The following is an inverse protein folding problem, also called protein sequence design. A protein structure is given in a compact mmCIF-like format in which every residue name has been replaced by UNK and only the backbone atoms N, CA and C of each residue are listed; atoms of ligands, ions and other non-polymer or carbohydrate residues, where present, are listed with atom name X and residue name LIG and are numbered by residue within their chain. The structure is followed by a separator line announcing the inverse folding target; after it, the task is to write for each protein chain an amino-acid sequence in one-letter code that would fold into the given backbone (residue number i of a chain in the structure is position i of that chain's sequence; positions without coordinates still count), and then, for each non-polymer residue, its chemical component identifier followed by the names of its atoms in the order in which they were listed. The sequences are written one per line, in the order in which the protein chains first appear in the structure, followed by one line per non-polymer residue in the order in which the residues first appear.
data_IF_179679700105
#
_entry.id   IF_179679700105
#
_cell.length_a   1.000
_cell.length_b   1.000
_cell.length_c   1.000
_cell.angle_alpha   90.00
_cell.angle_beta   90.00
_cell.angle_gamma   90.00
#
_symmetry.space_group_name_H-M   'P 1'
#
loop_
_entity.id
_entity.type
_entity.pdbx_description
1 polymer ?
#
# COMPACT_ATOMS: atom_id res chain seq x y z
N UNK A 1 8.96 10.27 6.98
CA UNK A 1 7.94 9.08 6.42
C UNK A 1 9.16 7.96 6.10
N UNK A 2 9.46 6.88 6.16
CA UNK A 2 9.85 6.00 4.86
C UNK A 2 9.14 5.03 4.21
N UNK A 3 9.63 5.09 2.59
CA UNK A 3 9.48 4.71 1.60
C UNK A 3 9.85 3.56 1.56
N UNK A 4 9.25 2.42 1.13
CA UNK A 4 9.30 0.63 1.24
C UNK A 4 8.59 0.11 -0.12
N UNK A 5 9.27 -0.47 -1.10
CA UNK A 5 9.02 -1.05 -1.70
C UNK A 5 8.22 -2.26 -1.64
N UNK A 6 6.64 -2.43 -2.13
CA UNK A 6 6.11 -3.58 -1.40
C UNK A 6 5.33 -4.00 -2.74
N UNK A 7 4.69 -5.54 -2.58
CA UNK A 7 3.85 -6.10 -3.98
C UNK A 7 2.58 -5.80 -3.05
N UNK A 8 1.72 -5.58 -4.11
CA UNK A 8 0.14 -5.48 -3.97
C UNK A 8 -0.29 -6.16 -4.97
N UNK A 9 -1.65 -6.98 -5.03
CA UNK A 9 -2.10 -7.83 -5.77
C UNK A 9 -3.42 -7.19 -6.04
N UNK A 10 -3.83 -7.31 -7.63
CA UNK A 10 -5.14 -6.52 -7.68
C UNK A 10 -6.27 -7.72 -7.69
N UNK A 11 -7.67 -7.07 -8.00
CA UNK A 11 -8.92 -8.06 -7.91
C UNK A 11 -9.10 -9.03 -9.17
N UNK A 12 -7.85 -8.87 -9.90
CA UNK A 12 -8.17 -10.17 -11.06
C UNK A 12 -6.76 -11.04 -11.03
N UNK A 13 -5.87 -10.59 -10.22
CA UNK A 13 -4.42 -11.03 -9.54
C UNK A 13 -3.11 -11.11 -9.92
N UNK A 14 -3.15 -9.99 -10.87
CA UNK A 14 -2.11 -9.46 -11.48
C UNK A 14 -0.97 -8.96 -10.32
N UNK A 15 0.00 -8.60 -9.67
CA UNK A 15 1.09 -8.12 -8.79
C UNK A 15 1.53 -6.88 -9.51
N UNK A 16 1.83 -5.93 -8.22
CA UNK A 16 2.56 -4.69 -8.71
C UNK A 16 3.68 -4.77 -7.66
N UNK A 17 4.42 -4.41 -7.86
CA UNK A 17 5.45 -3.45 -7.11
C UNK A 17 5.28 -2.11 -6.90
N UNK A 18 4.89 -1.65 -5.61
CA UNK A 18 4.32 -0.10 -5.46
C UNK A 18 5.28 0.39 -4.40
N UNK A 19 5.28 1.50 -4.27
CA UNK A 19 6.40 2.51 -3.52
C UNK A 19 4.80 2.52 -2.21
N UNK A 20 5.34 2.13 -1.10
CA UNK A 20 4.41 2.27 0.42
C UNK A 20 4.96 3.04 1.40
N UNK A 21 4.25 4.42 1.70
CA UNK A 21 4.83 5.59 2.43
C UNK A 21 4.65 4.17 3.71
N UNK A 22 5.59 4.56 5.08
CA UNK A 22 5.04 3.70 6.04
C UNK A 22 5.52 4.91 7.40
N UNK A 23 4.70 5.22 8.09
CA UNK A 23 5.14 6.08 9.43
C UNK A 23 5.82 5.55 10.09
N UNK A 24 7.29 5.53 10.59
CA UNK A 24 8.28 4.99 11.36
C UNK A 24 7.78 5.30 12.79
N UNK A 25 7.44 4.72 13.56
CA UNK A 25 7.42 4.39 14.95
C UNK A 25 9.12 4.51 15.69
N UNK A 26 9.00 5.38 16.64
CA UNK A 26 10.24 5.65 17.41
C UNK A 26 10.66 4.50 18.41
N UNK A 27 10.22 3.50 18.44
CA UNK A 27 10.59 2.26 19.53
C UNK A 27 10.47 1.04 18.47
N UNK A 28 11.56 0.68 18.22
CA UNK A 28 12.50 -0.51 17.67
C UNK A 28 11.62 -1.77 17.91
N UNK A 29 10.08 -2.11 17.24
CA UNK A 29 9.15 -3.23 17.13
C UNK A 29 8.41 -2.51 16.07
N UNK A 30 8.18 -3.81 15.41
CA UNK A 30 6.55 -3.80 14.69
C UNK A 30 7.37 -3.84 12.98
N UNK A 31 7.45 -4.38 11.93
CA UNK A 31 7.39 -4.36 10.98
C UNK A 31 6.39 -5.17 10.58
N UNK A 32 4.75 -4.25 10.97
CA UNK A 32 3.77 -4.58 11.13
C UNK A 32 2.65 -3.64 9.85
N UNK A 33 2.41 -4.23 8.70
CA UNK A 33 1.92 -3.22 7.66
C UNK A 33 0.79 -2.63 8.40
N UNK A 34 0.19 -2.62 9.40
CA UNK A 34 -0.37 -1.50 10.32
C UNK A 34 -0.08 -0.09 10.15
N UNK A 35 0.95 0.13 10.12
CA UNK A 35 1.75 1.43 10.19
C UNK A 35 1.48 2.29 8.59
N UNK A 36 0.85 1.21 7.61
CA UNK A 36 0.87 1.65 5.99
C UNK A 36 0.27 3.12 6.11
N UNK A 37 0.76 4.26 5.71
CA UNK A 37 -0.21 5.32 5.18
C UNK A 37 -0.83 5.28 3.90
N UNK A 38 -0.19 5.23 2.94
CA UNK A 38 -0.71 5.46 1.93
C UNK A 38 0.32 3.92 0.74
N UNK A 39 0.22 4.17 -0.62
CA UNK A 39 1.02 3.03 -2.14
C UNK A 39 0.72 4.20 -2.81
N UNK A 40 1.60 4.41 -3.55
CA UNK A 40 1.64 5.12 -4.91
C UNK A 40 1.64 4.01 -5.97
N UNK A 41 0.89 4.47 -6.90
CA UNK A 41 0.14 3.94 -7.74
C UNK A 41 0.15 4.07 -9.23
N UNK A 42 0.81 3.98 -9.95
CA UNK A 42 1.18 4.97 -11.37
C UNK A 42 0.72 6.71 -11.02
N UNK A 43 1.82 7.22 -10.29
CA UNK A 43 1.41 8.32 -9.70
C UNK A 43 0.05 8.94 -8.66
N UNK A 44 -0.65 7.94 -8.75
CA UNK A 44 -1.14 7.56 -7.53
C UNK A 44 -1.33 7.42 -5.99
N UNK A 45 -1.59 8.25 -4.78
CA UNK A 45 -1.38 8.65 -4.16
C UNK A 45 -2.60 7.28 -2.80
N UNK A 46 -2.74 6.27 -2.89
CA UNK A 46 -4.08 5.80 -2.09
C UNK A 46 -4.02 5.53 -1.18
N UNK A 47 -4.80 5.86 -0.17
CA UNK A 47 -4.91 5.41 1.30
C UNK A 47 -5.50 3.81 1.60
N UNK A 48 -4.78 3.22 2.43
CA UNK A 48 -5.87 2.08 2.87
C UNK A 48 -7.27 2.49 3.16
N UNK A 49 -8.07 1.19 2.51
CA UNK A 49 -9.81 1.59 3.24
C UNK A 49 -9.88 0.74 4.17
N UNK A 50 -10.85 0.12 3.97
CA UNK A 50 -10.87 -1.42 4.72
C UNK A 50 -10.54 -2.77 4.97
N UNK A 51 -10.39 -3.45 5.00
CA UNK A 51 -9.32 -4.70 5.11
C UNK A 51 -8.34 -3.84 3.93
N UNK A 52 -7.08 -3.15 4.41
CA UNK A 52 -6.04 -2.60 3.66
C UNK A 52 -6.31 -3.16 1.95
N UNK A 53 -7.26 -2.87 1.83
CA UNK A 53 -7.91 -2.36 0.27
C UNK A 53 -7.22 -1.27 -0.12
N UNK A 54 -6.73 -0.95 -1.85
CA UNK A 54 -6.74 0.18 -2.25
C UNK A 54 -7.23 0.43 -3.27
N UNK A 55 -7.93 1.12 -3.22
CA UNK A 55 -8.87 1.27 -4.64
C UNK A 55 -8.00 2.27 -5.24
N UNK A 56 -7.55 2.32 -6.63
CA UNK A 56 -7.37 3.20 -7.62
C UNK A 56 -8.95 4.01 -7.66
N UNK A 57 -8.76 5.24 -8.11
CA UNK A 57 -9.57 6.19 -8.95
C UNK A 57 -9.63 6.71 -10.26
N UNK A 58 -7.99 6.35 -10.78
CA UNK A 58 -7.90 6.53 -12.06
C UNK A 58 -8.13 5.10 -13.09
N UNK A 59 -7.99 3.73 -12.32
CA UNK A 59 -7.65 2.46 -12.89
C UNK A 59 -9.41 1.92 -12.76
N UNK A 60 -9.65 2.37 -11.79
CA UNK A 60 -10.70 1.55 -10.79
C UNK A 60 -10.64 0.08 -10.55
N UNK A 61 -9.35 0.21 -10.17
CA UNK A 61 -8.68 -1.11 -9.30
C UNK A 61 -8.94 -1.08 -8.16
N UNK A 62 -8.87 -2.38 -7.49
CA UNK A 62 -8.21 -2.44 -5.90
C UNK A 62 -7.48 -3.74 -5.58
N UNK A 63 -6.59 -2.71 -5.11
CA UNK A 63 -5.43 -3.68 -4.74
C UNK A 63 -5.20 -4.25 -3.39
N UNK A 64 -4.58 -5.13 -2.86
CA UNK A 64 -4.41 -5.80 -1.90
C UNK A 64 -3.09 -5.93 -1.63
N UNK A 65 -2.65 -5.92 -0.29
CA UNK A 65 -1.87 -6.45 0.16
C UNK A 65 -1.03 -7.77 0.08
N UNK A 66 0.12 -8.92 -0.47
CA UNK A 66 0.32 -10.01 -0.53
C UNK A 66 1.22 -10.39 0.46
#
# INVERSE_FOLDING_TARGET
MFKKEITVKDQFGEQYAVEAAIEKHRNGQESSLSHLKYITIDGEDIRPGFDMCFQSLLSGKIFKLI
#
